data_IF_218715204464
#
_entry.id   IF_218715204464
#
_cell.length_a   1.000
_cell.length_b   1.000
_cell.length_c   1.000
_cell.angle_alpha   90.00
_cell.angle_beta   90.00
_cell.angle_gamma   90.00
#
_symmetry.space_group_name_H-M   'P 1'
#
loop_
_entity.id
_entity.type
_entity.pdbx_description
1 polymer ?
#
# COMPACT_ATOMS: atom_id res chain seq x y z
N UNK A 1 -21.33 6.06 -2.70
CA UNK A 1 -21.56 6.82 -3.91
C UNK A 1 -21.07 8.72 -3.55
N UNK A 2 -22.24 8.87 -2.30
CA UNK A 2 -21.85 10.52 -1.45
C UNK A 2 -20.40 10.18 -1.26
N UNK A 3 -19.40 9.48 -0.81
CA UNK A 3 -17.99 9.52 0.23
C UNK A 3 -17.33 10.01 -1.28
N UNK A 4 -17.64 9.19 -2.23
CA UNK A 4 -16.60 9.28 -4.08
C UNK A 4 -16.91 10.45 -4.52
N UNK A 5 -18.02 11.16 -4.31
CA UNK A 5 -18.26 12.73 -4.88
C UNK A 5 -17.50 13.71 -4.01
N UNK A 6 -17.60 13.56 -2.31
CA UNK A 6 -17.10 14.52 -2.24
C UNK A 6 -15.46 14.37 -2.48
N UNK A 7 -15.02 13.10 -2.03
CA UNK A 7 -13.54 13.10 -2.60
C UNK A 7 -13.09 13.74 -3.76
N UNK A 8 -13.79 13.74 -5.26
CA UNK A 8 -13.45 14.26 -6.23
C UNK A 8 -13.76 16.01 -6.34
N UNK A 9 -14.26 16.33 -5.14
CA UNK A 9 -14.71 17.62 -5.11
C UNK A 9 -13.22 18.72 -4.34
N UNK A 10 -12.11 17.66 -3.89
CA UNK A 10 -10.50 18.15 -4.08
C UNK A 10 -10.11 18.86 -5.00
N UNK A 11 -9.23 20.00 -4.83
CA UNK A 11 -8.73 20.47 -5.92
C UNK A 11 -7.73 19.21 -6.56
N UNK A 12 -7.04 19.04 -6.15
CA UNK A 12 -6.06 17.68 -6.63
C UNK A 12 -6.28 16.67 -7.15
N UNK A 13 -7.90 16.18 -6.79
CA UNK A 13 -8.86 15.35 -7.55
C UNK A 13 -9.20 15.92 -8.82
N UNK A 14 -8.99 17.17 -9.06
CA UNK A 14 -9.73 17.95 -10.35
C UNK A 14 -8.86 18.01 -11.38
N UNK A 15 -7.44 17.08 -11.27
CA UNK A 15 -6.45 17.02 -12.68
C UNK A 15 -5.84 15.33 -12.08
N UNK A 16 -5.72 14.80 -13.36
CA UNK A 16 -5.16 13.21 -13.32
C UNK A 16 -4.11 13.16 -12.51
N UNK A 17 -4.10 12.17 -12.35
CA UNK A 17 -2.74 11.55 -11.17
C UNK A 17 -1.26 11.58 -11.86
N UNK A 18 -1.61 11.17 -12.58
CA UNK A 18 -0.31 10.95 -13.69
C UNK A 18 0.32 12.10 -14.55
N UNK A 19 -0.91 12.86 -15.67
CA UNK A 19 -0.57 13.46 -16.51
C UNK A 19 -0.93 14.56 -16.28
N UNK A 20 -1.82 15.31 -15.06
CA UNK A 20 -2.63 16.34 -14.96
C UNK A 20 -3.51 17.11 -15.91
N UNK A 21 -4.14 15.89 -16.56
CA UNK A 21 -5.01 16.69 -17.29
C UNK A 21 -6.61 16.92 -16.44
N UNK A 22 -7.26 17.57 -16.91
CA UNK A 22 -8.12 18.21 -15.78
C UNK A 22 -9.72 17.39 -15.82
N UNK A 23 -10.13 17.42 -15.20
CA UNK A 23 -11.66 16.96 -14.87
C UNK A 23 -11.59 15.11 -15.15
N UNK A 24 -10.73 14.47 -14.57
CA UNK A 24 -10.81 13.33 -14.40
C UNK A 24 -11.63 12.84 -13.86
N UNK A 25 -12.33 11.42 -15.10
CA UNK A 25 -13.55 10.54 -15.03
C UNK A 25 -13.10 9.19 -14.48
N UNK A 26 -11.83 8.54 -14.24
CA UNK A 26 -11.54 7.55 -13.81
C UNK A 26 -10.85 7.17 -13.03
N UNK A 27 -10.75 5.98 -11.89
CA UNK A 27 -9.81 5.86 -10.78
C UNK A 27 -9.11 4.80 -11.14
N UNK A 28 -8.62 4.40 -10.24
CA UNK A 28 -7.70 3.29 -9.74
C UNK A 28 -8.08 2.88 -8.37
N UNK A 29 -9.19 2.20 -8.13
CA UNK A 29 -9.73 1.98 -7.04
C UNK A 29 -9.28 1.54 -5.68
N UNK A 30 -8.15 0.63 -5.85
CA UNK A 30 -7.28 0.02 -4.64
C UNK A 30 -5.58 1.33 -4.94
N UNK A 31 -5.41 1.38 -5.91
CA UNK A 31 -4.15 2.74 -5.56
C UNK A 31 -5.20 4.29 -4.98
N UNK A 32 -6.64 4.63 -5.33
CA UNK A 32 -6.44 5.63 -4.59
C UNK A 32 -6.39 6.99 -5.71
N UNK A 33 -6.39 6.73 -6.60
CA UNK A 33 -5.97 8.14 -7.47
C UNK A 33 -7.16 8.38 -8.55
N UNK A 34 -7.22 9.39 -8.54
CA UNK A 34 -8.24 10.06 -10.22
C UNK A 34 -7.49 9.97 -11.12
N UNK A 35 -7.97 9.79 -12.72
CA UNK A 35 -7.20 9.29 -13.43
C UNK A 35 -7.86 9.81 -14.37
N UNK A 36 -6.96 10.42 -15.87
CA UNK A 36 -8.11 10.52 -17.07
C UNK A 36 -8.01 9.50 -18.09
N UNK A 37 -9.12 9.71 -19.02
CA UNK A 37 -9.61 8.19 -19.72
C UNK A 37 -7.90 7.94 -20.72
N UNK A 38 -7.00 8.42 -20.80
CA UNK A 38 -5.81 7.89 -21.77
C UNK A 38 -5.08 7.39 -20.82
N UNK A 39 -4.69 8.25 -19.41
CA UNK A 39 -4.14 7.31 -18.24
C UNK A 39 -4.87 5.92 -17.80
N UNK A 40 -6.01 6.13 -17.99
CA UNK A 40 -6.81 4.61 -17.40
C UNK A 40 -6.49 3.63 -18.60
N UNK A 41 -6.56 3.76 -19.70
CA UNK A 41 -6.00 2.96 -20.45
C UNK A 41 -4.45 2.35 -20.72
N UNK A 42 -3.63 3.05 -19.93
CA UNK A 42 -2.45 2.41 -19.58
C UNK A 42 -2.51 1.34 -18.23
N UNK A 43 -3.30 2.39 -17.11
CA UNK A 43 -3.55 1.46 -16.57
C UNK A 43 -4.17 -0.02 -16.36
N UNK A 44 -4.76 -0.16 -17.26
CA UNK A 44 -5.10 -1.63 -17.69
C UNK A 44 -4.55 -2.70 -18.35
N UNK A 45 -3.51 -2.16 -18.84
CA UNK A 45 -2.37 -2.78 -19.17
C UNK A 45 -1.15 -3.34 -18.15
N UNK A 46 -1.35 -2.46 -16.79
CA UNK A 46 -0.69 -2.79 -15.54
C UNK A 46 -0.99 -4.42 -14.94
N UNK A 47 -2.59 -4.20 -15.24
CA UNK A 47 -3.59 -5.56 -15.07
C UNK A 47 -3.89 -5.76 -12.92
N UNK A 48 -4.57 -6.33 -12.99
CA UNK A 48 -5.89 -6.10 -11.88
C UNK A 48 -5.27 -6.33 -10.63
N UNK A 49 -3.98 -6.90 -10.46
CA UNK A 49 -3.12 -7.26 -9.02
C UNK A 49 -2.15 -5.60 -8.84
N UNK A 50 -2.49 -4.66 -9.94
CA UNK A 50 -1.64 -3.77 -9.47
C UNK A 50 -2.73 -2.38 -9.50
N UNK A 51 -3.64 -2.41 -10.87
CA UNK A 51 -4.19 -1.04 -11.16
C UNK A 51 -5.91 -1.77 -11.10
N UNK A 52 -6.84 -1.62 -10.08
CA UNK A 52 -8.41 -2.29 -10.60
C UNK A 52 -8.87 -0.35 -10.89
N UNK A 53 -8.91 -0.63 -12.65
CA UNK A 53 -9.29 1.14 -13.20
C UNK A 53 -10.64 0.64 -12.69
N UNK A 54 -11.74 1.28 -12.62
CA UNK A 54 -13.30 1.48 -12.77
C UNK A 54 -13.45 3.17 -13.30
N UNK A 55 -14.60 3.37 -13.91
CA UNK A 55 -14.98 5.11 -14.20
C UNK A 55 -15.99 5.27 -13.07
N UNK A 56 -15.37 6.56 -13.22
CA UNK A 56 -16.56 6.83 -11.69
C UNK A 56 -17.56 7.53 -12.05
N UNK A 57 -18.10 7.45 -13.24
CA UNK A 57 -19.31 7.76 -13.40
C UNK A 57 -20.58 6.16 -14.25
N UNK A 58 -19.64 5.69 -14.80
CA UNK A 58 -20.11 4.28 -15.70
C UNK A 58 -20.31 3.05 -15.32
N UNK A 59 -19.64 2.91 -14.38
CA UNK A 59 -19.26 1.62 -13.93
C UNK A 59 -20.59 1.91 -12.29
N UNK A 60 -20.86 0.72 -11.69
CA UNK A 60 -21.05 0.30 -10.37
C UNK A 60 -19.86 0.37 -9.27
N UNK A 61 -19.99 1.21 -8.18
CA UNK A 61 -19.33 0.94 -7.12
C UNK A 61 -19.49 -0.17 -5.97
N UNK A 62 -18.71 -0.51 -5.25
CA UNK A 62 -19.05 -1.05 -4.16
C UNK A 62 -18.88 -0.37 -3.00
N UNK A 63 -19.12 -0.47 -1.77
CA UNK A 63 -18.76 0.30 -0.90
C UNK A 63 -17.55 0.09 -0.04
N UNK A 64 -16.72 -1.09 -0.22
CA UNK A 64 -14.92 -1.20 -0.17
C UNK A 64 -14.34 -0.67 -1.56
N UNK A 65 -14.84 -0.55 -2.38
CA UNK A 65 -13.73 0.39 -3.65
C UNK A 65 -14.01 1.76 -3.14
N UNK A 66 -15.43 2.05 -2.44
CA UNK A 66 -15.27 4.01 -2.32
C UNK A 66 -14.51 3.86 -1.19
N UNK A 67 -14.58 3.00 0.23
CA UNK A 67 -13.62 2.98 1.08
C UNK A 67 -12.31 2.84 0.96
N UNK A 68 -11.76 1.85 0.08
CA UNK A 68 -10.00 2.33 -0.74
C UNK A 68 -9.78 3.57 -1.19
N UNK A 69 -10.93 4.15 -2.00
CA UNK A 69 -10.49 5.32 -2.70
C UNK A 69 -9.88 6.40 -1.29
N UNK A 70 -11.24 6.33 -0.28
CA UNK A 70 -10.88 7.48 0.52
C UNK A 70 -10.09 7.19 1.68
N UNK A 71 -9.29 5.96 1.89
CA UNK A 71 -8.61 5.34 2.92
C UNK A 71 -7.08 6.06 2.58
N UNK A 72 -6.85 6.07 1.33
CA UNK A 72 -5.49 6.36 0.53
C UNK A 72 -5.69 8.14 0.35
N UNK A 73 -6.92 8.45 0.12
CA UNK A 73 -7.39 9.96 0.52
C UNK A 73 -7.28 10.83 -1.21
N UNK A 74 -6.80 9.84 -1.62
CA UNK A 74 -6.97 10.31 -2.99
C UNK A 74 -5.68 11.00 -3.88
N UNK A 75 -5.49 11.53 -4.88
CA UNK A 75 -4.62 11.88 -6.08
C UNK A 75 -3.07 13.09 -4.68
N UNK A 76 -3.68 13.70 -4.35
CA UNK A 76 -2.49 14.20 -3.63
C UNK A 76 -1.84 13.11 -2.45
N UNK A 77 -2.43 12.62 -2.36
CA UNK A 77 -1.84 11.66 -1.20
C UNK A 77 -1.73 10.15 -1.54
N UNK A 78 -1.89 9.98 -2.46
CA UNK A 78 -1.23 8.89 -3.60
C UNK A 78 0.07 9.26 -4.27
N UNK A 79 0.26 10.57 -4.69
CA UNK A 79 1.34 10.89 -5.52
C UNK A 79 2.69 11.28 -4.39
N UNK A 80 1.90 11.75 -2.63
CA UNK A 80 2.70 11.71 -1.50
C UNK A 80 3.82 10.27 -1.15
N UNK A 81 2.54 9.96 -1.85
CA UNK A 81 3.77 7.96 -1.31
C UNK A 81 4.76 7.73 -3.18
N UNK A 82 3.81 7.66 -3.68
CA UNK A 82 4.45 7.22 -4.99
C UNK A 82 5.24 8.26 -5.97
N UNK A 83 5.37 9.44 -5.66
CA UNK A 83 6.10 10.43 -6.15
C UNK A 83 7.10 10.98 -5.02
N UNK A 84 6.95 10.55 -3.86
CA UNK A 84 7.81 11.32 -2.94
C UNK A 84 9.03 11.08 -2.95
N UNK A 85 10.24 10.56 -4.37
CA UNK A 85 11.22 10.72 -4.77
C UNK A 85 11.48 10.94 -6.02
N UNK A 86 10.96 11.68 -6.67
CA UNK A 86 10.81 12.25 -7.91
C UNK A 86 12.15 12.44 -8.64
N UNK A 87 12.93 11.79 -9.53
CA UNK A 87 14.26 12.36 -9.19
C UNK A 87 14.77 13.81 -10.27
N UNK A 88 15.45 14.53 -10.23
CA UNK A 88 15.95 16.15 -10.60
C UNK A 88 15.52 15.93 -12.20
N UNK A 89 15.09 16.76 -12.55
CA UNK A 89 14.37 16.47 -13.99
C UNK A 89 13.79 15.82 -14.35
N UNK A 90 13.40 14.41 -13.76
CA UNK A 90 12.08 14.02 -13.99
C UNK A 90 10.60 14.52 -13.81
N UNK A 91 9.84 14.52 -14.88
CA UNK A 91 8.46 15.31 -14.69
C UNK A 91 7.45 14.31 -15.17
N UNK A 92 6.04 14.32 -14.98
CA UNK A 92 4.88 14.25 -15.38
C UNK A 92 4.78 14.30 -16.76
N UNK A 93 4.17 13.21 -17.55
CA UNK A 93 3.70 13.47 -19.17
C UNK A 93 2.70 14.75 -18.93
N UNK A 94 2.42 15.32 -20.12
CA UNK A 94 1.49 16.86 -20.35
C UNK A 94 0.07 15.96 -20.94
N UNK A 95 -1.24 16.65 -20.59
CA UNK A 95 -2.17 15.91 -21.22
C UNK A 95 -2.08 15.53 -22.89
N UNK A 96 -1.23 15.81 -23.29
CA UNK A 96 -1.05 15.72 -25.16
C UNK A 96 0.21 14.86 -25.17
N UNK A 97 0.75 14.32 -24.10
CA UNK A 97 2.12 13.38 -24.38
C UNK A 97 1.21 11.86 -24.84
N UNK A 98 2.25 11.45 -25.62
CA UNK A 98 1.95 10.18 -26.52
C UNK A 98 2.26 9.45 -25.43
N UNK A 99 1.14 7.82 -25.84
CA UNK A 99 0.94 6.95 -25.47
C UNK A 99 2.01 6.33 -24.71
N UNK A 100 3.51 6.47 -25.40
CA UNK A 100 4.44 5.62 -24.78
C UNK A 100 4.74 6.51 -23.94
N UNK A 101 4.96 7.83 -23.37
CA UNK A 101 5.49 8.74 -22.55
C UNK A 101 4.79 8.39 -21.41
N UNK A 102 3.46 8.40 -21.27
CA UNK A 102 2.44 8.00 -20.57
C UNK A 102 2.57 7.10 -19.73
N UNK A 103 3.05 5.61 -20.65
CA UNK A 103 3.22 3.80 -20.01
C UNK A 103 4.22 3.89 -19.42
N UNK A 104 5.17 5.00 -19.75
CA UNK A 104 6.82 4.82 -19.22
C UNK A 104 6.67 5.27 -17.85
N UNK A 105 6.08 6.61 -17.62
CA UNK A 105 5.93 7.09 -16.25
C UNK A 105 4.84 6.34 -15.43
N UNK A 106 3.52 5.59 -16.07
CA UNK A 106 2.68 5.11 -15.25
C UNK A 106 3.41 3.54 -14.55
N UNK A 107 4.08 2.81 -15.46
CA UNK A 107 4.95 1.69 -14.90
C UNK A 107 6.35 2.07 -14.12
N UNK A 108 7.18 2.99 -14.32
CA UNK A 108 7.91 3.24 -13.35
C UNK A 108 7.25 4.17 -11.65
N UNK A 109 5.81 4.51 -11.84
CA UNK A 109 5.80 4.99 -10.52
C UNK A 109 4.84 3.98 -10.28
N UNK A 110 4.02 2.93 -10.55
CA UNK A 110 3.26 1.99 -9.94
C UNK A 110 3.90 0.71 -10.08
N UNK A 111 4.74 -0.05 -11.11
CA UNK A 111 4.93 -1.43 -11.77
C UNK A 111 6.18 -1.60 -10.88
N UNK A 112 6.77 -0.41 -11.27
CA UNK A 112 8.64 -0.31 -11.02
C UNK A 112 8.53 0.41 -9.34
N UNK A 113 7.56 1.34 -8.72
CA UNK A 113 7.85 1.78 -7.99
C UNK A 113 9.23 2.55 -7.39
N UNK A 114 9.96 3.13 -8.63
CA UNK A 114 10.98 3.74 -8.83
C UNK A 114 11.43 5.14 -8.08
N UNK A 115 9.68 5.43 -7.54
CA UNK A 115 10.03 7.37 -6.95
C UNK A 115 9.67 6.52 -5.84
N UNK A 116 9.21 5.81 -5.34
CA UNK A 116 8.97 5.08 -3.70
C UNK A 116 10.32 5.64 -2.91
N UNK A 117 10.13 6.15 -2.01
CA UNK A 117 11.42 6.22 -0.53
C UNK A 117 11.72 5.01 -0.74
N UNK A 118 13.33 4.75 -0.66
CA UNK A 118 14.04 3.56 -0.95
C UNK A 118 13.29 2.28 0.48
N UNK A 119 13.17 2.75 1.75
CA UNK A 119 12.59 1.90 2.72
C UNK A 119 10.91 1.51 2.81
N UNK A 120 10.50 1.77 1.75
CA UNK A 120 8.94 1.81 1.29
C UNK A 120 9.33 1.14 -0.11
N UNK A 121 9.94 0.69 -0.74
CA UNK A 121 10.34 0.04 -2.18
C UNK A 121 9.71 -1.83 -1.81
N UNK A 122 8.81 -2.37 -2.27
CA UNK A 122 8.52 -3.49 -2.14
C UNK A 122 9.41 -4.48 -2.99
N UNK A 123 10.69 -4.75 -2.97
CA UNK A 123 11.92 -5.75 -3.77
C UNK A 123 11.25 -6.77 -3.61
N UNK A 124 10.54 -7.66 -5.05
CA UNK A 124 10.40 -8.32 -5.04
C UNK A 124 11.58 -8.91 -5.75
N UNK A 125 12.69 -9.50 -4.93
CA UNK A 125 13.69 -10.07 -4.89
C UNK A 125 13.73 -11.45 -5.55
N UNK A 126 13.05 -11.71 -6.86
CA UNK A 126 13.27 -12.69 -7.64
C UNK A 126 14.80 -13.10 -7.41
N UNK A 127 15.19 -13.97 -6.79
CA UNK A 127 16.61 -14.56 -7.44
C UNK A 127 16.96 -14.69 -8.54
N UNK A 128 17.14 -14.04 -9.88
CA UNK A 128 17.43 -14.18 -10.86
C UNK A 128 18.48 -15.52 -11.06
N UNK A 129 17.96 -16.66 -11.78
CA UNK A 129 19.08 -17.48 -12.11
C UNK A 129 20.40 -17.41 -12.28
N UNK A 130 20.85 -18.33 -10.77
CA UNK A 130 22.60 -18.63 -11.41
C UNK A 130 22.63 -20.20 -11.35
N UNK A 131 23.01 -20.99 -12.19
CA UNK A 131 23.49 -22.44 -12.46
C UNK A 131 23.59 -23.03 -11.99
N UNK A 132 23.57 -24.43 -11.83
CA UNK A 132 24.34 -25.52 -11.50
C UNK A 132 24.74 -25.97 -10.42
N UNK A 133 24.45 -26.94 -9.75
CA UNK A 133 25.13 -28.67 -9.89
C UNK A 133 24.40 -29.27 -8.67
N UNK A 134 24.16 -30.51 -9.20
CA UNK A 134 23.64 -31.21 -8.52
C UNK A 134 25.24 -32.37 -7.46
N UNK A 135 24.30 -32.59 -5.83
CA UNK A 135 24.95 -33.25 -5.08
C UNK A 135 23.50 -33.66 -4.53
N UNK A 136 23.62 -35.47 -4.10
CA UNK A 136 22.59 -35.95 -3.55
C UNK A 136 22.96 -36.29 -2.20
N UNK A 137 22.66 -36.17 -0.70
CA UNK A 137 22.50 -36.86 0.05
C UNK A 137 21.55 -36.43 0.95
N UNK A 138 21.21 -37.31 1.95
CA UNK A 138 19.66 -37.88 2.23
C UNK A 138 20.65 -37.54 4.01
N UNK A 139 19.37 -36.78 4.82
CA UNK A 139 19.15 -37.11 6.35
C UNK A 139 18.14 -36.89 7.05
N UNK A 140 17.10 -37.35 7.18
CA UNK A 140 16.45 -37.91 8.64
C UNK A 140 15.48 -36.80 9.31
N UNK A 141 14.38 -36.42 8.64
CA UNK A 141 13.25 -36.11 9.81
C UNK A 141 13.33 -35.33 10.50
N UNK A 142 12.46 -34.07 11.11
CA UNK A 142 11.49 -33.89 11.67
C UNK A 142 10.05 -33.18 11.46
N UNK A 143 8.84 -33.50 11.71
CA UNK A 143 7.48 -33.49 11.25
C UNK A 143 7.16 -31.91 11.55
N UNK A 144 6.70 -31.03 11.25
CA UNK A 144 5.81 -29.79 11.64
C UNK A 144 4.78 -30.02 10.36
N UNK A 145 3.60 -30.72 10.45
CA UNK A 145 2.77 -30.42 9.79
C UNK A 145 1.67 -29.10 9.44
N UNK A 146 2.38 -28.23 9.86
CA UNK A 146 2.28 -26.60 9.44
C UNK A 146 2.36 -26.45 7.61
N UNK A 147 1.42 -26.32 6.87
CA UNK A 147 1.91 -25.82 5.18
C UNK A 147 2.26 -24.41 5.46
N UNK A 148 3.67 -24.45 5.00
CA UNK A 148 4.67 -23.54 4.29
C UNK A 148 3.29 -22.76 3.88
N UNK A 149 2.55 -21.82 4.18
CA UNK A 149 1.91 -20.69 3.65
C UNK A 149 3.10 -20.11 2.85
N UNK A 150 2.78 -19.51 1.82
CA UNK A 150 3.73 -18.61 1.07
C UNK A 150 3.27 -17.44 1.58
N UNK A 151 4.72 -16.86 1.91
CA UNK A 151 4.85 -15.01 2.25
C UNK A 151 5.36 -14.58 1.48
N UNK A 152 5.22 -13.39 1.04
CA UNK A 152 5.91 -12.79 0.02
C UNK A 152 7.39 -12.58 0.59
N UNK A 153 7.22 -12.34 2.06
CA UNK A 153 8.56 -11.47 2.68
C UNK A 153 7.80 -12.04 4.20
N UNK A 154 8.99 -10.93 4.84
CA UNK A 154 8.67 -10.70 6.21
C UNK A 154 8.65 -9.15 6.44
N UNK A 155 8.13 -8.23 6.66
CA UNK A 155 7.62 -7.18 7.52
C UNK A 155 8.19 -7.08 8.94
N UNK A 156 9.93 -6.11 8.87
CA UNK A 156 10.64 -5.60 10.14
C UNK A 156 10.44 -4.64 10.68
N UNK A 157 9.01 -4.15 11.61
CA UNK A 157 9.28 -3.18 12.31
C UNK A 157 9.82 -3.04 13.64
N UNK A 158 10.88 -1.70 13.63
CA UNK A 158 11.21 -1.15 14.85
C UNK A 158 10.55 -0.13 15.28
N UNK A 159 9.86 -0.27 16.43
CA UNK A 159 9.01 0.39 17.21
C UNK A 159 10.17 1.45 18.46
N UNK A 160 10.64 2.67 18.03
CA UNK A 160 10.94 3.32 19.28
C UNK A 160 10.88 3.56 20.42
N UNK A 161 9.28 4.86 20.10
CA UNK A 161 9.03 5.39 21.30
C UNK A 161 7.90 5.84 21.28
N UNK A 162 7.20 6.57 22.05
CA UNK A 162 5.80 7.38 21.80
C UNK A 162 6.31 8.42 22.80
N UNK A 163 5.22 9.86 22.33
CA UNK A 163 5.37 11.17 23.02
C UNK A 163 4.33 11.74 23.62
N UNK A 164 4.32 12.22 24.61
CA UNK A 164 2.73 12.68 25.15
C UNK A 164 1.41 12.03 24.85
N UNK A 165 1.49 10.87 25.44
CA UNK A 165 0.71 9.44 25.26
C UNK A 165 -0.56 10.20 26.07
N UNK A 166 -1.63 9.78 25.95
CA UNK A 166 -3.13 9.88 27.05
C UNK A 166 -3.00 9.52 28.22
N UNK A 167 -3.21 10.33 29.40
CA UNK A 167 -3.34 9.38 30.43
C UNK A 167 -4.69 8.78 30.35
N UNK A 168 -4.48 7.95 30.37
CA UNK A 168 -5.82 6.58 30.64
C UNK A 168 -6.23 6.03 32.26
N UNK A 169 -4.75 5.78 32.72
CA UNK A 169 -5.48 5.70 34.71
C UNK A 169 -4.62 6.58 34.94
N UNK A 170 -4.86 6.51 36.32
CA UNK A 170 -5.20 7.94 37.58
C UNK A 170 -4.42 8.98 37.18
N UNK A 171 -3.07 8.88 36.81
CA UNK A 171 -2.31 10.37 36.65
C UNK A 171 -1.37 9.58 35.66
N UNK A 172 -1.32 8.66 35.14
CA UNK A 172 -0.37 8.12 34.03
C UNK A 172 -1.15 7.42 33.10
N UNK A 173 -0.36 6.36 32.03
CA UNK A 173 -1.06 5.09 31.57
C UNK A 173 0.30 4.50 31.14
N UNK A 174 -0.28 2.91 31.14
CA UNK A 174 0.86 1.76 30.86
C UNK A 174 0.78 1.58 29.22
N UNK A 175 1.30 2.54 28.44
CA UNK A 175 1.38 2.36 26.65
C UNK A 175 2.31 1.07 26.28
N UNK A 176 1.51 0.59 25.06
CA UNK A 176 2.22 -0.54 24.69
C UNK A 176 1.80 -0.37 23.02
N UNK A 177 2.35 -0.78 21.60
CA UNK A 177 2.13 -0.90 20.54
C UNK A 177 1.55 -2.16 19.94
N UNK A 178 0.95 -1.77 19.49
CA UNK A 178 0.29 -3.49 18.61
C UNK A 178 -0.03 -3.31 17.30
N UNK A 179 0.90 -4.20 16.37
CA UNK A 179 1.00 -4.58 15.08
C UNK A 179 -0.12 -5.19 14.63
N UNK A 180 -0.87 -5.20 13.38
CA UNK A 180 -1.53 -6.06 13.31
C UNK A 180 -1.50 -6.14 11.36
N UNK A 181 -1.12 -7.59 10.70
CA UNK A 181 -1.06 -7.87 9.69
C UNK A 181 -2.35 -9.15 9.11
N UNK A 182 -3.56 -8.98 8.56
CA UNK A 182 -4.50 -9.87 8.43
C UNK A 182 -4.34 -10.96 9.90
N UNK A 183 -4.91 -11.85 9.89
CA UNK A 183 -4.47 -12.55 11.27
C UNK A 183 -3.41 -12.48 12.29
N UNK A 184 -2.38 -11.77 11.68
CA UNK A 184 -1.28 -11.70 12.82
C UNK A 184 -0.91 -10.34 13.75
N UNK A 185 -0.77 -10.79 14.63
CA UNK A 185 -0.83 -9.61 15.95
C UNK A 185 0.59 -9.92 16.84
N UNK A 186 1.26 -9.12 16.66
CA UNK A 186 2.50 -8.74 17.61
C UNK A 186 2.61 -7.69 18.16
N UNK A 187 2.97 -7.16 19.61
CA UNK A 187 3.18 -6.27 20.15
C UNK A 187 4.16 -5.76 21.08
N UNK A 188 4.63 -4.86 21.41
CA UNK A 188 5.71 -4.52 22.23
C UNK A 188 5.44 -4.70 23.60
N UNK A 189 6.55 -4.37 24.35
CA UNK A 189 6.25 -4.85 26.01
C UNK A 189 5.28 -3.20 26.33
N UNK A 190 4.39 -3.97 27.72
CA UNK A 190 4.00 -2.84 28.22
C UNK A 190 5.23 -1.43 28.85
N UNK A 191 5.02 -0.27 28.88
CA UNK A 191 6.24 0.43 29.75
C UNK A 191 5.09 1.09 31.04
N UNK A 192 5.18 0.73 31.89
CA UNK A 192 3.71 0.99 33.14
C UNK A 192 4.40 3.00 33.45
N UNK A 193 3.16 3.85 34.02
CA UNK A 193 3.02 4.79 34.30
C UNK A 193 4.12 5.87 33.25
N UNK A 194 4.12 5.67 32.14
CA UNK A 194 4.83 6.58 31.04
C UNK A 194 4.35 7.18 29.99
N UNK A 195 4.27 8.25 29.62
CA UNK A 195 3.70 9.01 28.46
C UNK A 195 4.57 9.19 27.35
N UNK A 196 5.87 8.74 28.10
CA UNK A 196 6.78 9.01 26.79
C UNK A 196 7.54 7.69 26.72
N UNK A 197 6.90 6.94 26.59
CA UNK A 197 7.57 5.19 26.75
C UNK A 197 8.80 5.21 25.02
N UNK A 198 9.75 4.60 25.66
CA UNK A 198 10.76 4.37 24.65
C UNK A 198 10.94 2.34 24.70
N UNK A 199 10.66 1.99 23.51
CA UNK A 199 10.84 0.24 23.45
C UNK A 199 12.15 0.10 22.94
N UNK A 200 12.28 0.78 21.61
CA UNK A 200 13.34 0.17 20.53
C UNK A 200 12.99 -1.47 20.28
N UNK A 201 12.12 -1.94 20.51
CA UNK A 201 11.89 -2.98 19.91
C UNK A 201 11.71 -3.36 18.21
N UNK A 202 12.06 -4.79 17.62
CA UNK A 202 11.79 -4.84 16.85
C UNK A 202 11.00 -5.96 16.61
N UNK A 203 9.59 -6.13 15.97
CA UNK A 203 8.10 -6.46 15.73
C UNK A 203 8.71 -7.23 14.41
N UNK A 204 7.97 -8.78 13.66
CA UNK A 204 8.20 -9.34 12.47
C UNK A 204 7.21 -10.31 12.30
N UNK A 205 6.16 -9.46 11.35
CA UNK A 205 5.19 -9.92 10.76
C UNK A 205 5.53 -10.45 9.42
N UNK A 206 4.58 -11.51 9.14
CA UNK A 206 4.87 -12.36 7.56
C UNK A 206 4.34 -11.69 6.73
N UNK A 207 4.45 -11.62 5.63
CA UNK A 207 3.48 -10.83 4.75
C UNK A 207 2.61 -11.99 3.50
N UNK A 208 1.66 -12.10 3.66
CA UNK A 208 1.17 -12.78 2.45
C UNK A 208 0.72 -12.92 1.04
N UNK A 209 1.48 -14.07 0.55
CA UNK A 209 1.44 -14.22 -1.03
C UNK A 209 0.04 -14.29 -1.76
N UNK A 210 -1.10 -13.65 -1.26
CA UNK A 210 -1.92 -13.70 -1.98
C UNK A 210 -2.99 -14.87 -1.14
N UNK A 211 -4.26 -14.28 -1.07
CA UNK A 211 -5.67 -14.55 -1.10
C UNK A 211 -6.68 -13.68 -0.31
N UNK A 212 -7.03 -12.76 -1.02
CA UNK A 212 -8.30 -12.09 -0.66
C UNK A 212 -7.66 -10.88 0.51
N UNK A 213 -7.62 -9.37 -0.54
CA UNK A 213 -7.96 -8.47 -0.28
C UNK A 213 -9.61 -8.02 0.30
N UNK A 214 -10.41 -9.19 1.04
CA UNK A 214 -11.97 -8.71 1.38
C UNK A 214 -11.28 -8.13 2.68
N UNK A 215 -11.68 -6.65 2.05
CA UNK A 215 -12.13 -6.10 3.36
C UNK A 215 -13.67 -7.01 4.23
N UNK A 216 -13.16 -7.51 4.76
CA UNK A 216 -14.42 -8.04 5.88
C UNK A 216 -13.97 -7.12 7.06
N UNK A 217 -14.52 -5.74 7.32
CA UNK A 217 -14.52 -5.10 8.55
C UNK A 217 -16.29 -5.65 9.33
N UNK A 218 -15.66 -6.33 9.84
CA UNK A 218 -17.09 -7.27 10.79
C UNK A 218 -17.76 -5.83 11.78
N UNK A 219 -18.88 -5.88 11.49
CA UNK A 219 -19.93 -4.83 12.05
C UNK A 219 -19.85 -5.23 13.66
N UNK A 220 -19.40 -4.17 14.56
CA UNK A 220 -19.24 -5.02 15.83
C UNK A 220 -20.80 -4.33 16.04
N UNK A 221 -21.71 -5.25 16.25
CA UNK A 221 -23.08 -5.24 16.81
C UNK A 221 -23.24 -4.78 18.60
N UNK A 222 -23.67 -3.48 19.05
CA UNK A 222 -24.53 -3.80 20.13
C UNK A 222 -25.48 -4.14 19.67
#
# INVERSE_FOLDING_TARGET
MAKLKELLQKSENRVCADCSAPDPNWASANIGVFICVKCSGVHRSLGTHISKVMSVTLDKWSDDEIDSMVEVGGNLQANAIYEAFLPEGYRKPHPDSAQEERQKFIKSKYELQEFLEPSLRIVSNHPSDAGKQASNSHSGSSKSEIGMVEFIGILNVKVIGGTKLAIRDMSSSDPYVVLTLGQQKVQTSVIKGNLNPVWNEELKLSVPQNKCWTTTWCPRTT
#
